data_IF_473719252231
#
_entry.id   IF_473719252231
#
_cell.length_a   1.000
_cell.length_b   1.000
_cell.length_c   1.000
_cell.angle_alpha   90.00
_cell.angle_beta   90.00
_cell.angle_gamma   90.00
#
_symmetry.space_group_name_H-M   'P 1'
#
loop_
_entity.id
_entity.type
_entity.pdbx_description
1 polymer ?
#
# COMPACT_ATOMS: atom_id res chain seq x y z
N UNK A 1 -33.15 -8.76 13.99
CA UNK A 1 -32.87 -7.62 14.79
C UNK A 1 -31.90 -7.06 13.72
N UNK A 2 -30.80 -7.45 13.18
CA UNK A 2 -29.76 -7.26 11.87
C UNK A 2 -30.25 -6.04 10.78
N UNK A 3 -31.48 -6.82 10.59
CA UNK A 3 -32.22 -5.66 9.10
C UNK A 3 -32.95 -4.67 9.80
N UNK A 4 -32.75 -4.52 11.27
CA UNK A 4 -33.26 -3.13 11.34
C UNK A 4 -32.40 -1.82 11.42
N UNK A 5 -31.39 -2.39 11.93
CA UNK A 5 -30.11 -1.72 11.81
C UNK A 5 -29.19 -0.94 10.35
N UNK A 6 -29.88 -1.71 9.49
CA UNK A 6 -29.39 -1.39 7.94
C UNK A 6 -30.07 -0.36 7.29
N UNK A 7 -30.99 -0.22 8.34
CA UNK A 7 -31.95 1.35 7.52
C UNK A 7 -32.21 2.48 7.82
N UNK A 8 -30.87 2.97 8.56
CA UNK A 8 -30.72 4.14 9.18
C UNK A 8 -28.93 4.77 8.79
N UNK A 9 -28.69 4.44 7.89
CA UNK A 9 -27.30 4.92 7.54
C UNK A 9 -28.09 6.20 6.32
N UNK A 10 -28.35 7.04 6.63
CA UNK A 10 -29.32 8.15 5.91
C UNK A 10 -27.77 8.42 5.32
N UNK A 11 -27.44 7.96 4.01
CA UNK A 11 -26.40 8.29 3.03
C UNK A 11 -26.01 9.58 3.29
N UNK A 12 -26.25 10.90 3.57
CA UNK A 12 -25.59 12.46 3.61
C UNK A 12 -24.70 12.56 4.57
N UNK A 13 -23.45 13.02 5.25
CA UNK A 13 -22.94 13.55 6.47
C UNK A 13 -21.64 12.17 7.17
N UNK A 14 -21.33 11.48 6.52
CA UNK A 14 -20.60 10.78 7.14
C UNK A 14 -19.12 11.34 7.21
N UNK A 15 -18.91 11.13 8.79
CA UNK A 15 -17.45 10.99 9.37
C UNK A 15 -16.74 10.70 9.18
N UNK A 16 -15.31 10.70 8.54
CA UNK A 16 -14.62 9.39 8.56
C UNK A 16 -13.44 9.85 9.02
N UNK A 17 -12.62 8.32 9.69
CA UNK A 17 -11.45 8.69 10.54
C UNK A 17 -10.30 7.88 9.16
N UNK A 18 -9.25 8.56 9.03
CA UNK A 18 -8.30 7.64 8.48
C UNK A 18 -6.69 7.50 9.24
N UNK A 19 -6.31 6.02 9.43
CA UNK A 19 -5.50 6.33 10.01
C UNK A 19 -4.01 5.73 9.21
N UNK A 20 -3.14 6.44 9.56
CA UNK A 20 -1.91 6.83 8.84
C UNK A 20 -1.46 8.20 8.65
N UNK A 21 -0.51 8.30 8.44
CA UNK A 21 0.53 9.38 8.08
C UNK A 21 1.65 9.80 6.81
N UNK A 22 1.40 8.78 5.83
CA UNK A 22 2.50 8.62 4.82
C UNK A 22 1.84 9.17 3.44
N UNK A 23 1.95 9.25 2.21
CA UNK A 23 1.23 9.49 0.81
C UNK A 23 -0.08 9.14 1.27
N UNK A 24 -0.14 7.57 1.60
CA UNK A 24 -0.81 6.90 0.84
C UNK A 24 -2.49 7.32 2.10
N UNK A 25 -2.20 7.72 3.33
CA UNK A 25 -3.01 8.38 3.72
C UNK A 25 -3.26 9.98 3.44
N UNK A 26 -2.45 10.89 2.87
CA UNK A 26 -2.93 12.12 2.00
C UNK A 26 -3.63 11.70 0.60
N UNK A 27 -2.92 10.82 0.24
CA UNK A 27 -4.22 10.56 -0.96
C UNK A 27 -5.37 10.02 -0.63
N UNK A 28 -5.87 8.87 0.23
CA UNK A 28 -6.90 8.94 0.94
C UNK A 28 -7.56 10.27 1.36
N UNK A 29 -6.96 10.94 1.95
CA UNK A 29 -8.05 12.23 2.42
C UNK A 29 -8.59 13.23 1.03
N UNK A 30 -7.51 13.21 0.57
CA UNK A 30 -7.56 13.81 -1.14
C UNK A 30 -8.65 13.68 -1.64
N UNK A 31 -8.93 11.86 -1.78
CA UNK A 31 -9.93 11.02 -2.97
C UNK A 31 -11.02 11.42 -1.87
N UNK A 32 -11.14 11.17 -0.52
CA UNK A 32 -12.43 10.79 -0.19
C UNK A 32 -12.98 12.23 0.63
N UNK A 33 -12.42 13.50 0.05
CA UNK A 33 -12.95 15.07 0.29
C UNK A 33 -13.66 15.45 -0.45
N UNK A 34 -13.29 14.44 -1.95
CA UNK A 34 -14.25 15.14 -3.15
C UNK A 34 -15.94 14.22 -3.05
N UNK A 35 -16.23 13.45 -2.06
CA UNK A 35 -17.27 12.72 -2.00
C UNK A 35 -18.54 13.52 -1.30
N UNK A 36 -19.40 13.71 -1.46
CA UNK A 36 -20.76 14.80 -1.41
C UNK A 36 -20.62 14.18 -0.32
N UNK A 37 -20.91 12.55 0.28
CA UNK A 37 -20.80 11.68 1.82
C UNK A 37 -19.97 12.27 2.57
N UNK A 38 -19.08 12.18 2.63
CA UNK A 38 -18.19 13.31 3.70
C UNK A 38 -18.06 14.57 3.85
N UNK A 39 -18.63 14.41 5.87
CA UNK A 39 -18.83 15.83 5.49
C UNK A 39 -17.84 16.48 6.61
N UNK A 40 -17.01 15.21 7.04
CA UNK A 40 -15.77 15.70 7.97
C UNK A 40 -14.78 14.54 7.86
N UNK A 41 -13.34 14.59 8.04
CA UNK A 41 -12.44 14.12 7.93
C UNK A 41 -11.17 14.02 8.91
N UNK A 42 -10.92 13.08 9.53
CA UNK A 42 -10.18 13.36 11.29
C UNK A 42 -8.82 12.48 10.63
N UNK A 43 -7.72 12.69 10.74
CA UNK A 43 -6.82 11.45 10.23
C UNK A 43 -5.79 11.15 11.61
N UNK A 44 -5.26 10.24 12.02
CA UNK A 44 -4.44 10.14 12.94
C UNK A 44 -3.31 9.24 12.34
N UNK A 45 -1.89 9.21 12.92
CA UNK A 45 -1.64 10.73 13.38
C UNK A 45 -1.68 12.09 12.45
N UNK A 46 -2.22 11.87 10.67
CA UNK A 46 -1.60 12.55 10.00
C UNK A 46 -0.29 13.43 9.42
N UNK A 47 0.15 14.32 8.71
CA UNK A 47 0.83 14.61 8.15
C UNK A 47 0.33 16.44 8.06
N UNK A 48 1.84 16.93 7.50
CA UNK A 48 1.62 18.55 7.62
C UNK A 48 0.22 18.64 6.29
N UNK A 49 0.41 17.78 4.51
CA UNK A 49 -0.79 17.75 3.74
C UNK A 49 -2.12 17.13 4.04
N UNK A 50 -2.31 16.96 5.42
CA UNK A 50 -3.97 15.74 6.25
C UNK A 50 -4.08 16.97 6.62
N UNK A 51 -3.75 18.60 7.25
CA UNK A 51 -4.31 18.92 7.61
C UNK A 51 -5.52 19.88 6.96
N UNK A 52 -4.92 19.93 5.47
CA UNK A 52 -6.06 20.61 4.49
C UNK A 52 -7.06 20.09 4.26
N UNK A 53 -7.36 18.80 4.09
CA UNK A 53 -8.81 18.27 4.19
C UNK A 53 -9.20 17.87 5.69
N UNK A 54 -8.58 17.53 6.69
CA UNK A 54 -9.42 17.48 8.00
C UNK A 54 -8.67 17.75 8.95
N UNK A 55 -9.38 17.35 10.45
CA UNK A 55 -8.21 17.17 11.82
C UNK A 55 -7.22 16.47 11.78
N UNK A 56 -6.11 16.86 11.96
CA UNK A 56 -5.24 15.70 12.55
C UNK A 56 -5.57 15.68 13.75
N UNK A 57 -4.94 14.21 14.22
CA UNK A 57 -5.37 14.01 16.15
C UNK A 57 -3.71 13.20 16.46
N UNK A 58 -3.12 13.49 17.30
CA UNK A 58 -1.96 12.81 17.77
C UNK A 58 -2.54 11.59 18.72
N UNK A 59 -2.47 10.68 17.85
CA UNK A 59 -2.66 9.42 18.12
C UNK A 59 -2.24 7.97 17.54
N UNK A 60 -1.30 7.39 18.57
CA UNK A 60 -1.05 6.61 16.90
C UNK A 60 -2.14 5.51 16.59
N UNK A 61 -1.76 4.84 15.24
CA UNK A 61 -2.01 3.50 14.78
C UNK A 61 -3.05 2.90 15.19
N UNK A 62 -1.98 2.31 16.61
CA UNK A 62 -1.98 1.21 17.20
C UNK A 62 -2.73 1.54 18.49
N UNK A 63 -2.77 2.40 19.12
CA UNK A 63 -3.48 3.34 19.99
C UNK A 63 -5.14 2.92 19.90
N UNK A 64 -5.27 1.78 19.79
CA UNK A 64 -6.95 0.93 19.94
C UNK A 64 -7.84 1.99 20.88
N UNK A 65 -7.42 1.95 21.82
CA UNK A 65 -8.47 2.89 23.03
C UNK A 65 -8.53 4.21 23.07
N UNK A 66 -7.49 5.07 22.37
CA UNK A 66 -7.59 5.96 22.15
C UNK A 66 -8.27 6.72 20.51
N UNK A 67 -8.29 5.39 19.50
CA UNK A 67 -8.68 5.18 18.51
C UNK A 67 -10.65 5.38 19.01
N UNK A 68 -10.72 4.63 19.73
CA UNK A 68 -12.33 4.12 20.66
C UNK A 68 -12.38 5.21 21.16
N UNK A 69 -12.05 6.05 21.73
CA UNK A 69 -12.33 7.22 22.35
C UNK A 69 -12.91 8.30 21.24
N UNK A 70 -11.99 8.50 20.59
CA UNK A 70 -11.94 9.42 19.28
C UNK A 70 -13.38 8.95 18.51
N UNK A 71 -13.36 7.76 18.15
CA UNK A 71 -14.91 7.13 17.56
C UNK A 71 -15.99 7.59 18.16
N UNK A 72 -16.47 7.33 19.44
CA UNK A 72 -17.30 7.80 20.25
C UNK A 72 -17.87 9.37 20.36
N UNK A 73 -16.05 9.70 20.46
CA UNK A 73 -16.39 11.72 20.67
C UNK A 73 -17.21 12.06 20.09
N UNK A 74 -16.29 11.75 18.41
CA UNK A 74 -16.46 12.73 17.19
C UNK A 74 -17.52 11.90 16.34
N UNK A 75 -18.37 10.55 17.11
CA UNK A 75 -19.46 10.29 15.79
C UNK A 75 -18.81 9.71 14.82
N UNK A 76 -17.52 8.57 14.57
CA UNK A 76 -17.10 8.27 13.18
C UNK A 76 -18.28 7.27 12.46
N UNK A 77 -18.11 7.42 11.50
CA UNK A 77 -19.16 6.53 10.86
C UNK A 77 -18.07 5.33 9.97
N UNK A 78 -17.23 5.39 9.68
CA UNK A 78 -16.66 5.03 8.77
C UNK A 78 -15.06 5.02 9.41
N UNK A 79 -14.39 4.33 9.30
CA UNK A 79 -12.69 3.82 9.36
C UNK A 79 -11.86 3.72 8.30
N UNK A 80 -10.70 4.22 8.28
CA UNK A 80 -9.78 3.80 6.37
C UNK A 80 -8.52 3.69 7.04
N UNK A 81 -7.96 2.11 7.30
CA UNK A 81 -6.76 1.59 7.66
C UNK A 81 -5.60 2.04 6.63
N UNK A 82 -4.85 2.51 6.63
CA UNK A 82 -3.88 2.87 5.79
C UNK A 82 -2.66 1.83 6.17
N UNK A 83 -1.91 1.66 7.50
CA UNK A 83 -1.22 1.05 7.30
C UNK A 83 -0.98 -0.28 7.70
N UNK A 84 -0.37 -1.48 7.60
CA UNK A 84 -0.48 -3.13 8.05
C UNK A 84 -0.43 -3.01 9.12
N UNK A 85 0.21 -2.49 9.98
CA UNK A 85 0.57 -2.95 11.35
C UNK A 85 -0.83 -3.11 11.88
N UNK A 86 -2.00 -1.86 12.50
CA UNK A 86 -2.96 -1.96 12.92
C UNK A 86 -3.94 -3.43 12.58
N UNK A 87 -3.44 -3.51 11.58
CA UNK A 87 -5.06 -4.83 10.66
C UNK A 87 -4.18 -6.54 11.04
N UNK A 88 -2.86 -6.23 10.87
CA UNK A 88 -2.26 -7.49 11.63
C UNK A 88 -2.10 -7.30 13.15
N UNK A 89 -2.73 -6.19 13.84
CA UNK A 89 -3.03 -6.19 15.33
C UNK A 89 -4.15 -6.22 15.88
N UNK A 90 -5.03 -6.55 14.82
CA UNK A 90 -6.37 -6.88 14.90
C UNK A 90 -7.56 -5.76 14.97
N UNK A 91 -7.45 -4.58 14.79
CA UNK A 91 -8.17 -3.44 14.63
C UNK A 91 -9.54 -4.10 14.12
N UNK A 92 -9.43 -4.42 13.31
CA UNK A 92 -11.10 -4.95 12.58
C UNK A 92 -11.89 -5.36 13.68
N UNK A 93 -11.24 -6.82 14.21
CA UNK A 93 -11.44 -7.63 15.07
C UNK A 93 -12.13 -6.56 16.66
N UNK A 94 -11.01 -5.88 17.19
CA UNK A 94 -11.65 -4.83 18.10
C UNK A 94 -12.70 -4.27 18.07
N UNK A 95 -13.15 -3.45 16.82
CA UNK A 95 -14.29 -2.75 16.42
C UNK A 95 -15.43 -3.93 16.07
N UNK A 96 -15.29 -5.11 15.72
CA UNK A 96 -16.42 -5.40 15.67
C UNK A 96 -16.82 -6.71 16.85
N UNK A 97 -15.86 -6.76 17.67
CA UNK A 97 -16.41 -7.47 19.47
C UNK A 97 -16.74 -5.98 20.17
N UNK A 98 -16.53 -5.12 19.88
CA UNK A 98 -17.10 -3.67 21.19
C UNK A 98 -18.41 -3.59 20.74
N UNK A 99 -19.76 -3.65 21.47
CA UNK A 99 -20.94 -2.98 21.23
C UNK A 99 -20.83 -1.52 20.85
N UNK A 100 -20.19 -0.69 21.16
CA UNK A 100 -20.05 0.82 21.01
C UNK A 100 -19.47 0.90 19.41
N UNK A 101 -18.91 -0.28 18.91
CA UNK A 101 -18.12 0.41 17.94
C UNK A 101 -18.24 -0.46 16.58
N UNK A 102 -19.10 -1.62 17.00
CA UNK A 102 -19.15 -2.13 15.72
C UNK A 102 -20.62 -2.25 14.62
N UNK A 103 -21.22 -1.02 14.55
CA UNK A 103 -21.46 0.08 13.80
C UNK A 103 -20.78 0.26 12.77
N UNK A 104 -19.69 1.20 13.19
CA UNK A 104 -18.65 1.73 12.46
C UNK A 104 -18.26 0.87 11.25
N UNK A 105 -18.19 1.37 9.80
CA UNK A 105 -17.53 0.37 8.86
C UNK A 105 -15.91 0.27 9.02
N UNK A 106 -15.34 -0.65 9.37
CA UNK A 106 -13.74 -0.19 9.10
C UNK A 106 -13.13 -1.09 7.76
N UNK A 107 -12.76 -0.45 6.67
CA UNK A 107 -11.87 -1.23 5.89
C UNK A 107 -10.56 -1.74 6.42
N UNK A 108 -10.67 -2.85 6.54
CA UNK A 108 -9.49 -3.99 6.40
C UNK A 108 -9.87 -5.61 7.22
N UNK A 109 -9.58 -6.37 6.80
CA UNK A 109 -10.20 -8.07 6.99
C UNK A 109 -9.55 -7.87 8.85
N UNK A 110 -10.50 -9.30 8.83
CA UNK A 110 -10.28 -9.54 10.44
C UNK A 110 -8.67 -9.99 10.34
N UNK A 111 -7.84 -9.91 11.91
CA UNK A 111 -6.96 -10.57 12.34
C UNK A 111 -6.01 -12.10 11.31
N UNK A 112 -7.38 -12.66 10.98
CA UNK A 112 -7.00 -13.81 10.37
C UNK A 112 -6.61 -13.40 9.02
N UNK A 113 -7.23 -12.66 8.24
CA UNK A 113 -7.25 -12.63 7.07
C UNK A 113 -6.05 -11.15 6.61
N UNK A 114 -5.63 -10.84 7.68
CA UNK A 114 -4.68 -9.91 7.89
C UNK A 114 -3.53 -10.91 7.93
N UNK A 115 -3.13 -12.18 8.19
CA UNK A 115 -2.12 -12.92 8.13
C UNK A 115 -1.62 -13.38 6.67
N UNK A 116 -2.65 -12.34 5.36
CA UNK A 116 -2.30 -12.65 4.29
C UNK A 116 -0.44 -11.99 4.04
N UNK A 117 -0.59 -11.12 4.86
CA UNK A 117 0.21 -9.82 4.72
C UNK A 117 1.16 -10.12 6.14
N UNK A 118 0.84 -10.49 7.04
CA UNK A 118 1.37 -10.73 8.29
C UNK A 118 2.18 -12.17 8.65
N UNK A 119 1.95 -12.42 7.46
CA UNK A 119 3.03 -14.17 7.45
C UNK A 119 3.26 -14.54 5.98
N UNK A 120 3.98 -14.48 5.88
CA UNK A 120 4.28 -15.05 4.26
C UNK A 120 4.30 -16.98 4.25
N UNK A 121 4.68 -17.15 5.26
CA UNK A 121 4.06 -18.66 5.47
C UNK A 121 2.50 -18.99 5.46
N UNK A 122 1.63 -18.20 5.84
CA UNK A 122 0.50 -18.27 6.28
C UNK A 122 -0.01 -18.06 4.41
N UNK A 123 0.47 -16.80 3.99
CA UNK A 123 -0.30 -16.63 2.75
C UNK A 123 0.41 -17.80 1.69
N UNK A 124 1.65 -18.22 1.51
CA UNK A 124 2.44 -19.51 0.93
C UNK A 124 1.63 -20.79 0.60
N UNK A 125 0.81 -21.07 2.04
CA UNK A 125 0.25 -21.98 2.29
C UNK A 125 -1.30 -21.60 1.89
N UNK A 126 -1.78 -20.76 2.02
CA UNK A 126 -3.16 -20.38 1.27
C UNK A 126 -2.90 -20.51 -0.06
N UNK A 127 -2.52 -19.72 -1.03
CA UNK A 127 -1.71 -20.01 -2.09
C UNK A 127 -1.95 -21.54 -2.80
N UNK A 128 -0.93 -22.49 -1.60
CA UNK A 128 -0.95 -23.55 -2.74
C UNK A 128 -2.34 -24.54 -2.40
N UNK A 129 -3.32 -24.11 -1.19
CA UNK A 129 -4.45 -24.57 -1.09
C UNK A 129 -5.47 -24.29 -2.42
N UNK A 130 -5.31 -22.95 -2.75
CA UNK A 130 -6.29 -22.51 -3.59
C UNK A 130 -5.66 -22.41 -5.28
N UNK A 131 -4.81 -23.74 -5.36
CA UNK A 131 -3.98 -23.04 -6.58
C UNK A 131 -3.52 -21.84 -7.35
N UNK A 132 -2.89 -21.09 -6.41
CA UNK A 132 -2.66 -19.49 -6.49
C UNK A 132 -1.13 -19.52 -7.01
N UNK A 133 -0.68 -19.70 -8.20
CA UNK A 133 0.63 -19.43 -8.80
C UNK A 133 1.52 -18.58 -8.16
N UNK A 134 3.02 -19.11 -7.83
CA UNK A 134 3.06 -18.24 -6.77
C UNK A 134 4.81 -19.23 -6.96
N UNK A 135 5.91 -18.61 -6.69
CA UNK A 135 7.42 -19.16 -6.54
C UNK A 135 6.84 -20.79 -5.51
N UNK A 136 7.86 -21.52 -6.11
CA UNK A 136 7.89 -22.53 -5.36
C UNK A 136 8.61 -22.35 -4.24
N UNK A 137 8.63 -23.00 -2.89
CA UNK A 137 9.01 -22.41 -1.32
C UNK A 137 8.86 -24.09 -0.56
N UNK A 138 9.31 -23.38 0.05
CA UNK A 138 9.63 -24.51 1.44
C UNK A 138 9.99 -23.45 2.71
N UNK A 139 9.38 -23.96 3.84
CA UNK A 139 9.53 -22.74 5.58
C UNK A 139 10.42 -23.52 6.05
N UNK A 140 11.76 -22.96 6.93
CA UNK A 140 11.81 -23.73 8.03
C UNK A 140 12.00 -22.40 9.13
N UNK A 141 12.42 -23.23 10.20
CA UNK A 141 12.42 -22.35 12.15
C UNK A 141 13.51 -22.81 12.39
N UNK A 142 13.55 -22.90 13.77
CA UNK A 142 15.17 -22.81 14.53
C UNK A 142 14.85 -24.46 15.02
N UNK A 143 13.91 -25.17 15.01
CA UNK A 143 13.79 -27.18 14.97
C UNK A 143 14.33 -27.29 13.15
N UNK A 144 14.35 -27.04 12.05
CA UNK A 144 14.21 -27.37 11.12
C UNK A 144 15.57 -27.04 10.73
N UNK A 145 16.65 -26.01 11.27
CA UNK A 145 17.38 -25.28 11.21
C UNK A 145 18.36 -26.14 10.11
N UNK A 146 19.37 -27.35 10.45
CA UNK A 146 19.65 -27.91 9.65
C UNK A 146 19.27 -28.39 8.05
N UNK A 147 18.07 -28.82 7.93
CA UNK A 147 16.93 -29.25 7.16
C UNK A 147 16.90 -28.22 5.92
N UNK A 148 16.93 -27.17 6.61
CA UNK A 148 16.80 -25.47 5.95
C UNK A 148 18.28 -25.08 5.00
N UNK A 149 19.37 -25.60 5.98
CA UNK A 149 20.72 -25.42 5.67
C UNK A 149 21.14 -26.35 4.38
N UNK A 150 20.65 -27.58 4.20
CA UNK A 150 20.62 -28.44 3.54
C UNK A 150 19.56 -28.37 1.96
N UNK A 151 18.63 -27.62 2.45
CA UNK A 151 17.53 -27.38 1.50
C UNK A 151 18.59 -26.00 0.49
N UNK A 152 19.17 -24.87 1.46
CA UNK A 152 19.46 -23.70 0.41
C UNK A 152 20.67 -24.04 -0.08
N UNK A 153 21.38 -25.22 0.47
CA UNK A 153 22.99 -25.46 -0.56
C UNK A 153 22.46 -25.96 -1.46
N UNK A 154 21.36 -27.43 -1.97
CA UNK A 154 21.22 -27.51 -2.98
C UNK A 154 19.91 -27.17 -4.01
N UNK A 155 19.60 -25.61 -3.56
CA UNK A 155 18.85 -24.77 -4.32
C UNK A 155 19.49 -24.53 -5.44
N UNK A 156 18.57 -24.07 -6.41
CA UNK A 156 18.53 -23.95 -7.51
C UNK A 156 19.11 -22.07 -7.56
N UNK A 157 20.21 -21.43 -7.99
CA UNK A 157 20.57 -19.71 -7.94
C UNK A 157 19.86 -19.17 -8.83
N UNK A 158 19.33 -17.54 -8.55
CA UNK A 158 19.59 -17.12 -7.12
C UNK A 158 18.21 -17.89 -6.76
N UNK A 159 18.61 -17.74 -4.84
CA UNK A 159 17.62 -18.18 -4.04
C UNK A 159 16.92 -16.88 -3.65
N UNK A 160 15.61 -16.68 -2.88
CA UNK A 160 14.69 -15.62 -2.01
C UNK A 160 14.51 -16.28 -0.87
N UNK A 161 15.08 -15.35 0.37
CA UNK A 161 15.20 -16.35 1.30
C UNK A 161 13.94 -14.33 2.18
N UNK A 162 12.94 -15.02 2.93
CA UNK A 162 12.22 -14.02 3.12
C UNK A 162 11.71 -14.04 4.87
N UNK A 163 12.16 -13.84 5.54
CA UNK A 163 11.71 -13.33 6.81
C UNK A 163 10.45 -13.39 7.19
N UNK A 164 9.53 -14.52 8.44
CA UNK A 164 8.17 -14.69 8.14
C UNK A 164 7.05 -13.37 8.71
N UNK A 165 7.61 -12.45 9.11
CA UNK A 165 6.80 -11.51 9.62
C UNK A 165 6.83 -10.12 9.21
N UNK A 166 6.34 -8.87 9.68
CA UNK A 166 6.59 -7.35 9.13
C UNK A 166 8.17 -7.55 9.38
N UNK A 167 8.58 -6.96 8.09
CA UNK A 167 10.26 -6.19 8.62
C UNK A 167 10.40 -5.06 7.48
N UNK A 168 9.28 -4.49 7.53
CA UNK A 168 9.18 -2.86 6.69
C UNK A 168 9.78 -3.24 5.46
N UNK A 169 9.42 -4.30 4.56
CA UNK A 169 10.46 -4.12 3.15
C UNK A 169 12.11 -4.86 3.35
N UNK A 170 12.57 -5.00 4.48
CA UNK A 170 13.72 -5.62 5.03
C UNK A 170 13.54 -7.07 5.12
N UNK A 171 12.58 -7.61 4.82
CA UNK A 171 13.07 -8.96 5.69
C UNK A 171 12.78 -9.70 4.20
N UNK A 172 13.41 -9.21 3.37
CA UNK A 172 13.48 -10.11 1.66
C UNK A 172 15.08 -10.20 0.98
N UNK A 173 15.64 -11.18 1.08
CA UNK A 173 17.19 -11.17 0.42
C UNK A 173 17.35 -12.21 -0.77
N UNK A 174 17.91 -11.97 -1.78
CA UNK A 174 17.80 -12.66 -2.64
C UNK A 174 19.65 -12.60 -3.07
N UNK A 175 19.79 -14.22 -2.84
CA UNK A 175 21.01 -14.63 -2.82
C UNK A 175 21.78 -15.12 -3.89
N UNK A 176 23.01 -14.62 -4.49
CA UNK A 176 23.35 -14.77 -5.63
C UNK A 176 24.20 -16.50 -5.33
N UNK A 177 24.66 -16.41 -4.34
CA UNK A 177 25.53 -17.98 -4.10
C UNK A 177 24.85 -18.43 -2.63
N UNK A 178 25.31 -19.47 -2.74
CA UNK A 178 24.68 -20.53 -1.61
C UNK A 178 25.58 -19.65 -0.29
N UNK A 179 26.74 -19.54 -0.45
CA UNK A 179 27.28 -19.10 1.22
C UNK A 179 26.80 -18.25 1.68
N UNK A 180 26.34 -17.25 1.10
CA UNK A 180 25.56 -15.86 1.22
C UNK A 180 24.39 -16.52 1.79
N UNK A 181 23.66 -17.19 0.54
CA UNK A 181 22.34 -17.52 1.26
C UNK A 181 22.22 -18.29 2.36
N UNK A 182 23.14 -19.37 3.14
CA UNK A 182 23.45 -19.75 4.34
C UNK A 182 24.01 -18.90 5.32
N UNK A 183 24.67 -17.76 4.91
CA UNK A 183 24.87 -16.89 6.05
C UNK A 183 23.87 -16.06 6.53
N UNK A 184 22.98 -15.56 5.55
CA UNK A 184 21.55 -14.76 5.87
C UNK A 184 20.67 -15.64 6.54
N UNK A 185 20.71 -16.65 5.79
CA UNK A 185 19.34 -17.77 6.61
C UNK A 185 19.97 -17.86 8.43
N UNK A 186 20.96 -18.31 8.47
CA UNK A 186 21.68 -17.74 9.73
C UNK A 186 21.75 -16.73 11.02
N UNK A 187 21.54 -15.60 9.85
CA UNK A 187 21.40 -14.27 10.33
C UNK A 187 19.82 -14.06 10.64
N UNK A 188 18.70 -14.79 9.93
CA UNK A 188 17.85 -14.54 10.01
C UNK A 188 17.11 -15.49 11.68
N UNK A 189 17.22 -16.73 11.25
CA UNK A 189 17.00 -17.83 12.52
C UNK A 189 18.11 -17.56 13.81
N UNK A 190 18.73 -17.45 13.89
CA UNK A 190 20.15 -17.88 14.88
C UNK A 190 20.11 -16.33 15.21
N UNK A 191 20.55 -15.37 14.58
CA UNK A 191 21.04 -14.10 15.39
C UNK A 191 19.90 -13.25 15.31
N UNK A 192 18.43 -13.50 15.14
CA UNK A 192 17.51 -12.94 15.41
C UNK A 192 17.44 -11.97 14.54
N UNK A 193 17.79 -11.73 13.45
CA UNK A 193 17.85 -10.12 12.55
C UNK A 193 16.96 -9.70 12.72
N UNK A 194 15.67 -10.38 12.65
CA UNK A 194 14.45 -9.08 12.36
C UNK A 194 13.54 -9.63 13.35
N UNK A 195 14.25 -9.88 14.55
CA UNK A 195 13.09 -10.31 16.53
C UNK A 195 12.14 -11.41 16.10
N UNK A 196 10.81 -11.15 16.02
CA UNK A 196 10.10 -12.24 16.01
C UNK A 196 9.97 -12.74 14.88
N UNK A 197 9.74 -11.54 13.55
CA UNK A 197 9.83 -12.03 12.55
C UNK A 197 10.85 -12.74 11.91
N UNK A 198 11.80 -13.18 11.96
CA UNK A 198 13.08 -13.87 11.70
C UNK A 198 12.62 -15.13 12.80
N UNK A 199 12.22 -15.89 12.86
CA UNK A 199 11.65 -17.06 13.67
C UNK A 199 11.23 -18.21 12.99
N UNK A 200 10.90 -17.54 11.48
CA UNK A 200 10.79 -18.75 10.48
C UNK A 200 10.96 -18.13 9.42
N UNK A 201 11.66 -19.00 8.19
CA UNK A 201 12.12 -18.64 7.49
C UNK A 201 11.35 -18.81 5.69
N UNK A 202 10.95 -18.00 4.88
CA UNK A 202 10.23 -18.46 3.82
C UNK A 202 11.65 -18.95 2.47
N UNK A 203 12.27 -20.46 1.84
CA UNK A 203 13.10 -19.99 0.97
C UNK A 203 12.20 -20.45 -0.45
N UNK A 204 12.49 -19.46 -0.96
CA UNK A 204 11.84 -19.35 -2.31
C UNK A 204 12.51 -19.74 -3.63
N UNK A 205 12.39 -20.11 -4.70
CA UNK A 205 13.02 -20.12 -5.85
C UNK A 205 12.62 -18.42 -6.51
N UNK A 206 13.59 -18.00 -6.46
CA UNK A 206 13.64 -16.34 -8.10
C UNK A 206 12.79 -17.23 -8.84
N UNK A 207 12.16 -15.96 -9.19
CA UNK A 207 11.46 -15.42 -10.62
C UNK A 207 11.94 -14.68 -11.25
N UNK A 208 12.23 -14.85 -12.81
CA UNK A 208 12.98 -13.86 -13.49
C UNK A 208 11.97 -13.00 -13.95
N UNK A 209 11.45 -11.54 -14.05
CA UNK A 209 9.96 -11.60 -14.70
C UNK A 209 9.90 -9.62 -14.41
N UNK A 210 8.99 -9.58 -14.90
CA UNK A 210 8.37 -7.86 -14.29
C UNK A 210 7.59 -7.47 -13.54
N UNK A 211 7.57 -6.82 -12.91
CA UNK A 211 6.66 -6.88 -11.29
C UNK A 211 5.50 -5.45 -11.67
N UNK A 212 4.45 -6.13 -10.91
CA UNK A 212 3.42 -5.21 -10.77
C UNK A 212 2.76 -5.59 -9.74
N UNK A 213 1.83 -4.60 -9.44
CA UNK A 213 0.95 -3.91 -8.62
C UNK A 213 -0.36 -4.13 -9.33
N UNK A 214 -1.52 -5.06 -8.70
CA UNK A 214 -2.90 -5.23 -8.76
C UNK A 214 -3.28 -5.11 -7.65
N UNK A 215 -4.81 -4.29 -7.65
CA UNK A 215 -5.21 -3.89 -6.21
C UNK A 215 -7.02 -4.78 -6.66
N UNK A 216 -7.68 -5.00 -5.24
CA UNK A 216 -9.03 -4.63 -5.44
C UNK A 216 -9.63 -4.41 -4.30
N UNK A 217 -10.29 -4.09 -4.55
CA UNK A 217 -11.80 -3.64 -3.41
C UNK A 217 -12.55 -4.82 -3.13
N UNK A 218 -12.53 -5.73 -1.75
CA UNK A 218 -13.49 -6.85 -1.93
C UNK A 218 -14.20 -6.31 -0.63
N UNK A 219 -16.14 -7.39 -0.30
CA UNK A 219 -16.23 -7.33 0.72
C UNK A 219 -16.67 -8.54 0.82
N UNK A 220 -15.02 -9.16 0.40
CA UNK A 220 -15.08 -10.97 0.62
C UNK A 220 -16.06 -11.74 -0.31
N UNK A 221 -16.65 -11.52 -0.85
CA UNK A 221 -17.64 -12.30 -1.87
C UNK A 221 -17.84 -11.49 -3.41
N UNK A 222 -17.47 -10.86 -3.61
CA UNK A 222 -16.99 -9.90 -4.72
C UNK A 222 -16.21 -9.09 -4.68
N UNK A 223 -15.41 -8.11 -5.74
CA UNK A 223 -14.77 -7.38 -5.92
C UNK A 223 -15.01 -6.22 -7.02
N UNK A 224 -14.45 -5.42 -6.79
CA UNK A 224 -14.14 -4.02 -7.72
C UNK A 224 -12.91 -3.89 -8.24
N UNK A 225 -11.77 -4.29 -9.45
CA UNK A 225 -10.63 -4.06 -9.72
C UNK A 225 -10.73 -2.77 -10.33
N UNK A 226 -9.69 -2.32 -9.47
CA UNK A 226 -9.11 -0.76 -9.56
C UNK A 226 -7.70 -0.87 -10.39
N UNK A 227 -6.94 0.54 -10.93
CA UNK A 227 -6.28 0.43 -11.44
C UNK A 227 -5.20 -0.18 -11.11
N UNK A 228 -4.04 -0.73 -12.08
CA UNK A 228 -3.03 -1.64 -11.87
C UNK A 228 -1.97 -0.20 -11.50
N UNK A 229 -0.69 -0.48 -10.83
CA UNK A 229 0.53 0.29 -11.13
C UNK A 229 1.60 -0.54 -11.39
N UNK A 230 2.87 0.02 -11.30
CA UNK A 230 4.16 -0.81 -11.11
C UNK A 230 4.90 0.37 -9.96
N UNK A 231 5.38 -0.04 -9.05
CA UNK A 231 6.55 0.52 -8.43
C UNK A 231 7.65 0.44 -8.98
N UNK A 232 8.79 1.55 -8.37
CA UNK A 232 10.39 1.30 -8.00
C UNK A 232 11.04 1.42 -7.20
N UNK A 233 11.56 -0.16 -5.85
CA UNK A 233 11.63 -0.03 -5.24
C UNK A 233 13.34 0.49 -4.72
N UNK A 234 13.89 0.08 -5.62
CA UNK A 234 15.64 0.27 -5.61
C UNK A 234 15.78 2.09 -5.70
N UNK A 235 16.81 2.69 -4.49
CA UNK A 235 16.90 3.77 -4.49
C UNK A 235 17.28 4.87 -5.18
N UNK A 236 18.56 4.03 -5.89
CA UNK A 236 19.40 4.38 -7.31
C UNK A 236 18.68 4.17 -8.78
N UNK A 237 18.84 5.40 -9.43
CA UNK A 237 18.68 5.06 -10.69
C UNK A 237 19.01 3.69 -11.53
N UNK A 238 18.40 3.08 -12.87
CA UNK A 238 18.82 2.05 -13.36
C UNK A 238 17.98 0.46 -11.92
N UNK A 239 17.78 0.46 -11.37
CA UNK A 239 17.20 -0.05 -10.48
C UNK A 239 18.38 -0.61 -9.70
N UNK A 240 18.87 0.32 -8.85
CA UNK A 240 20.62 -0.03 -8.31
C UNK A 240 20.27 0.34 -6.62
N UNK A 241 21.16 -0.43 -6.10
CA UNK A 241 21.02 0.07 -4.55
C UNK A 241 20.40 -0.66 -3.39
N UNK A 242 19.76 -0.29 -2.32
CA UNK A 242 18.72 -1.33 -1.58
C UNK A 242 17.55 -0.68 -2.19
N UNK A 243 17.05 -1.68 -1.67
CA UNK A 243 15.27 -1.64 -1.47
C UNK A 243 14.91 -0.24 -0.42
N UNK A 244 14.17 -0.08 -1.45
CA UNK A 244 13.26 0.99 -0.38
C UNK A 244 11.09 0.88 -0.26
N UNK A 245 10.58 1.79 0.25
CA UNK A 245 9.22 1.67 0.24
C UNK A 245 8.72 1.77 -0.58
N UNK A 246 9.68 2.58 -1.89
CA UNK A 246 9.13 3.16 -3.36
C UNK A 246 9.37 4.37 -3.16
N UNK A 247 10.51 4.65 -4.64
CA UNK A 247 10.63 5.57 -5.18
C UNK A 247 9.80 6.58 -6.28
N UNK A 248 8.57 5.85 -6.47
CA UNK A 248 7.99 6.12 -7.34
C UNK A 248 6.74 5.24 -8.37
N UNK A 249 5.79 5.11 -8.95
CA UNK A 249 5.08 4.22 -9.34
C UNK A 249 4.42 5.00 -10.90
N UNK A 250 4.16 4.28 -11.37
CA UNK A 250 3.08 4.51 -12.76
C UNK A 250 1.75 3.69 -13.32
N UNK A 251 0.61 4.55 -13.61
CA UNK A 251 -0.29 3.40 -13.89
C UNK A 251 -1.02 4.35 -15.23
N UNK A 252 -1.81 3.71 -16.58
CA UNK A 252 -1.60 2.06 -16.70
C UNK A 252 -0.13 1.48 -16.52
N UNK A 253 -0.23 0.54 -16.67
CA UNK A 253 0.92 -0.26 -16.72
C UNK A 253 1.40 -1.09 -18.04
N UNK A 254 1.90 -0.44 -19.12
CA UNK A 254 1.64 -0.79 -20.76
C UNK A 254 1.74 -2.19 -20.85
N UNK A 255 2.99 -2.91 -19.93
CA UNK A 255 2.51 -4.53 -20.52
C UNK A 255 1.23 -5.49 -20.10
N UNK A 256 0.38 -5.23 -19.08
CA UNK A 256 -0.79 -5.13 -18.26
C UNK A 256 -2.09 -5.10 -19.54
N UNK A 257 -1.77 -6.13 -20.63
CA UNK A 257 -2.65 -6.14 -21.62
C UNK A 257 -3.80 -6.81 -20.81
N UNK A 258 -4.60 -6.50 -21.99
CA UNK A 258 -6.27 -7.39 -21.44
C UNK A 258 -6.03 -8.95 -21.20
N UNK A 259 -5.16 -8.96 -22.63
CA UNK A 259 -4.64 -10.59 -21.94
C UNK A 259 -4.23 -11.38 -21.23
N UNK A 260 -3.09 -10.56 -20.34
CA UNK A 260 -2.45 -10.84 -19.36
C UNK A 260 -3.58 -10.51 -18.43
N UNK A 261 -4.03 -9.76 -17.90
CA UNK A 261 -4.86 -9.14 -16.94
C UNK A 261 -5.96 -10.07 -16.84
N UNK A 262 -6.78 -10.75 -17.93
CA UNK A 262 -7.37 -11.49 -17.73
C UNK A 262 -6.82 -13.44 -17.24
N UNK A 263 -5.88 -13.69 -17.27
CA UNK A 263 -4.76 -14.50 -16.49
C UNK A 263 -4.92 -14.03 -14.83
N UNK A 264 -4.50 -12.91 -14.77
CA UNK A 264 -4.47 -12.36 -13.01
C UNK A 264 -5.78 -12.59 -12.74
N UNK A 265 -7.32 -12.30 -13.14
CA UNK A 265 -8.43 -12.80 -12.97
C UNK A 265 -8.20 -14.19 -12.35
N UNK A 266 -8.51 -14.62 -14.07
CA UNK A 266 -8.78 -16.44 -13.29
C UNK A 266 -7.99 -16.76 -12.66
N UNK A 267 -6.44 -16.62 -12.44
CA UNK A 267 -5.75 -17.63 -12.09
C UNK A 267 -5.59 -16.98 -10.11
N UNK A 268 -5.53 -15.95 -10.28
CA UNK A 268 -5.13 -15.43 -8.80
C UNK A 268 -5.90 -14.26 -8.01
N UNK A 269 -6.81 -13.38 -8.78
CA UNK A 269 -7.98 -12.36 -8.28
C UNK A 269 -9.01 -13.72 -7.21
N UNK A 270 -9.55 -14.62 -8.66
CA UNK A 270 -11.01 -15.17 -8.39
C UNK A 270 -11.00 -16.28 -7.26
N UNK A 271 -9.21 -17.08 -7.31
CA UNK A 271 -8.90 -17.89 -6.78
C UNK A 271 -8.78 -17.83 -5.39
N UNK A 272 -8.25 -16.42 -5.42
CA UNK A 272 -7.78 -15.79 -3.94
C UNK A 272 -9.14 -15.31 -3.08
N UNK A 273 -10.42 -14.57 -3.67
CA UNK A 273 -11.78 -14.62 -3.21
C UNK A 273 -12.20 -15.76 -2.56
N UNK A 274 -12.44 -16.83 -3.84
CA UNK A 274 -12.53 -17.75 -3.49
C UNK A 274 -11.83 -18.77 -2.16
N UNK A 275 -11.23 -18.43 -1.85
CA UNK A 275 -10.71 -19.11 -0.94
C UNK A 275 -10.65 -18.20 0.26
N UNK A 276 -10.86 -16.90 0.25
CA UNK A 276 -11.63 -16.46 1.28
C UNK A 276 -12.88 -16.68 1.79
N UNK A 277 -13.75 -16.96 0.86
CA UNK A 277 -15.41 -17.47 1.32
C UNK A 277 -14.81 -19.10 1.49
N UNK A 278 -14.55 -20.21 1.09
CA UNK A 278 -13.95 -21.00 1.55
C UNK A 278 -13.86 -21.28 2.93
N UNK A 279 -12.69 -20.42 3.38
CA UNK A 279 -11.64 -20.56 4.53
C UNK A 279 -12.81 -19.44 5.83
N UNK A 280 -13.62 -18.86 5.51
CA UNK A 280 -14.45 -18.13 6.12
C UNK A 280 -13.29 -17.43 6.51
N UNK A 281 -12.62 -16.44 6.01
CA UNK A 281 -12.15 -15.55 6.34
C UNK A 281 -12.83 -14.50 6.44
N UNK A 282 -13.11 -13.63 6.95
CA UNK A 282 -13.71 -12.30 6.86
C UNK A 282 -12.61 -11.11 6.79
N UNK A 283 -13.23 -10.72 5.76
CA UNK A 283 -12.46 -10.01 4.78
C UNK A 283 -13.12 -8.73 3.99
N UNK A 284 -13.22 -7.21 4.53
CA UNK A 284 -13.69 -6.19 3.75
C UNK A 284 -12.45 -4.99 3.72
N UNK A 285 -12.42 -4.86 2.51
CA UNK A 285 -10.92 -4.34 2.19
C UNK A 285 -10.13 -4.55 1.00
N UNK A 286 -9.14 -3.62 0.71
CA UNK A 286 -8.16 -3.83 0.09
C UNK A 286 -7.42 -4.65 0.02
N UNK A 287 -6.87 -5.79 -1.24
CA UNK A 287 -5.84 -6.19 -1.08
C UNK A 287 -4.92 -6.14 -2.16
N UNK A 288 -3.69 -5.79 -2.56
CA UNK A 288 -2.81 -5.65 -3.29
C UNK A 288 -2.11 -6.74 -3.74
N UNK A 289 -2.39 -7.05 -4.85
CA UNK A 289 -1.32 -8.15 -5.51
C UNK A 289 -0.31 -7.91 -5.47
N UNK A 290 1.09 -8.39 -4.89
CA UNK A 290 2.60 -8.12 -5.39
C UNK A 290 2.60 -9.23 -6.18
N UNK A 291 2.55 -8.60 -8.06
CA UNK A 291 2.92 -9.85 -9.23
C UNK A 291 4.20 -9.89 -9.63
N UNK A 292 4.24 -10.90 -10.44
CA UNK A 292 5.57 -10.71 -11.43
C UNK A 292 5.14 -11.63 -12.50
N UNK A 293 5.45 -11.26 -13.53
CA UNK A 293 5.38 -11.55 -14.82
C UNK A 293 6.28 -12.33 -15.50
N UNK A 294 6.33 -13.30 -15.62
CA UNK A 294 7.08 -14.70 -16.09
C UNK A 294 6.41 -15.20 -17.16
N UNK A 295 7.30 -15.31 -18.74
CA UNK A 295 6.65 -15.59 -19.39
C UNK A 295 5.22 -15.41 -19.89
N UNK A 296 4.72 -14.22 -20.13
CA UNK A 296 3.75 -14.09 -19.99
C UNK A 296 2.05 -14.73 -19.21
N UNK A 297 3.25 -15.34 -17.98
CA UNK A 297 1.88 -15.91 -16.84
C UNK A 297 2.10 -15.05 -15.26
N UNK A 298 1.36 -14.96 -14.39
CA UNK A 298 0.87 -13.61 -13.71
C UNK A 298 1.89 -14.89 -12.33
N UNK A 299 2.21 -14.76 -11.52
CA UNK A 299 2.85 -15.38 -10.29
C UNK A 299 2.75 -14.54 -8.83
N UNK A 300 2.10 -14.61 -7.92
CA UNK A 300 1.95 -14.17 -6.87
C UNK A 300 3.53 -13.74 -6.20
N UNK A 301 4.08 -12.79 -5.54
CA UNK A 301 4.92 -12.36 -4.66
C UNK A 301 4.61 -12.39 -3.43
N UNK A 302 3.47 -11.78 -3.16
CA UNK A 302 3.11 -11.24 -1.84
C UNK A 302 1.79 -10.65 -1.87
N UNK A 303 1.13 -10.88 -0.82
CA UNK A 303 -0.56 -10.06 -0.30
C UNK A 303 0.09 -9.11 0.21
N UNK A 304 -0.71 -7.70 0.30
CA UNK A 304 -0.86 -6.50 0.98
C UNK A 304 -2.07 -6.28 1.27
N UNK A 305 -2.91 -6.21 2.65
CA UNK A 305 -4.31 -6.15 3.01
C UNK A 305 -4.73 -4.61 3.01
N UNK A 306 -3.88 -3.85 2.26
CA UNK A 306 -4.05 -2.66 2.22
C UNK A 306 -3.78 -1.63 1.03
N UNK A 307 -3.67 -0.86 0.80
CA UNK A 307 -3.04 0.00 -0.78
C UNK A 307 -1.57 0.10 -0.42
N UNK A 308 -1.04 0.13 -1.80
CA UNK A 308 0.50 0.45 -2.07
C UNK A 308 1.39 2.14 -1.57
N UNK A 309 1.96 2.16 -1.37
CA UNK A 309 2.68 3.03 -0.89
C UNK A 309 4.09 3.69 -1.97
N UNK A 310 4.80 3.83 -3.29
CA UNK A 310 3.50 5.00 -3.65
C UNK A 310 2.44 4.75 -4.86
N UNK A 311 1.99 3.77 -4.40
CA UNK A 311 1.12 2.98 -5.46
C UNK A 311 -0.31 3.75 -5.35
N UNK A 312 -0.56 3.82 -4.56
CA UNK A 312 -1.86 4.71 -3.95
C UNK A 312 -2.48 5.79 -4.79
N UNK A 313 -1.25 6.78 -5.00
CA UNK A 313 -0.74 8.42 -5.39
C UNK A 313 -1.17 8.32 -6.77
N UNK A 314 -1.19 7.57 -7.64
CA UNK A 314 -1.45 6.96 -9.01
C UNK A 314 -3.25 6.01 -9.56
N UNK A 315 -3.11 4.86 -8.33
CA UNK A 315 -4.28 4.44 -8.57
C UNK A 315 -5.54 5.05 -8.64
N UNK A 316 -5.46 6.01 -7.25
CA UNK A 316 -6.73 6.88 -6.96
C UNK A 316 -6.78 8.38 -7.29
N UNK A 317 -5.78 8.78 -8.42
CA UNK A 317 -5.47 9.68 -9.53
C UNK A 317 -6.25 9.37 -10.49
N UNK A 318 -6.12 8.13 -10.70
CA UNK A 318 -7.22 7.69 -12.13
C UNK A 318 -8.38 7.39 -11.42
N UNK A 319 -9.06 6.42 -10.61
CA UNK A 319 -10.17 6.71 -9.66
C UNK A 319 -11.08 7.51 -10.23
N UNK A 320 -11.73 7.48 -11.17
CA UNK A 320 -12.59 8.61 -11.37
C UNK A 320 -14.67 8.14 -10.10
N UNK A 321 -14.15 6.96 -10.30
CA UNK A 321 -15.50 6.77 -8.99
C UNK A 321 -15.42 7.11 -7.46
N UNK A 322 -16.36 7.00 -6.63
CA UNK A 322 -16.45 8.19 -5.63
C UNK A 322 -16.01 6.78 -5.01
N UNK A 323 -14.96 6.97 -3.74
CA UNK A 323 -14.70 6.01 -2.94
C UNK A 323 -15.53 5.64 -1.57
N UNK A 324 -16.24 6.75 -1.51
CA UNK A 324 -16.62 6.50 -0.27
C UNK A 324 -18.23 5.92 -0.56
N UNK A 325 -18.49 5.87 -1.63
CA UNK A 325 -19.60 5.10 -2.59
C UNK A 325 -19.20 3.60 -2.13
N UNK A 326 -18.18 3.63 -2.82
CA UNK A 326 -17.51 2.02 -2.92
C UNK A 326 -17.53 1.47 -1.78
N UNK A 327 -16.88 1.91 -0.80
CA UNK A 327 -16.52 1.95 0.69
C UNK A 327 -18.05 1.16 1.41
N UNK A 328 -18.68 1.85 1.22
CA UNK A 328 -20.13 1.85 1.54
C UNK A 328 -20.98 0.31 0.87
N UNK A 329 -20.62 0.39 -0.23
CA UNK A 329 -21.51 -0.81 -1.04
C UNK A 329 -20.48 -2.10 -0.38
N UNK A 330 -19.33 -1.81 -0.16
CA UNK A 330 -18.16 -2.79 0.57
C UNK A 330 -18.83 -3.61 1.71
N UNK A 331 -18.91 -2.46 2.39
CA UNK A 331 -19.95 -3.24 3.95
C UNK A 331 -21.34 -3.92 3.92
N UNK A 332 -21.93 -3.34 2.69
CA UNK A 332 -22.82 -3.86 2.40
C UNK A 332 -23.50 -5.31 1.96
N UNK A 333 -21.52 -5.74 1.33
CA UNK A 333 -22.20 -7.22 0.23
C UNK A 333 -22.44 -6.54 -0.87
N UNK A 334 -22.06 -5.40 -1.65
CA UNK A 334 -22.70 -4.78 -2.98
C UNK A 334 -21.69 -4.40 -3.81
N UNK A 335 -20.45 -5.08 -3.81
CA UNK A 335 -19.55 -3.98 -4.50
C UNK A 335 -19.59 -4.64 -6.36
N UNK A 336 -20.24 -6.23 -6.51
CA UNK A 336 -20.52 -6.62 -7.74
C UNK A 336 -21.74 -5.92 -8.47
N UNK A 337 -22.17 -4.93 -8.40
CA UNK A 337 -23.26 -4.33 -8.20
C UNK A 337 -23.06 -2.84 -8.94
N UNK A 338 -21.91 -2.32 -8.22
CA UNK A 338 -20.93 -1.10 -8.76
C UNK A 338 -19.98 -0.94 -9.80
N UNK A 339 -20.35 -0.07 -10.75
CA UNK A 339 -19.14 -0.25 -11.98
C UNK A 339 -18.31 0.76 -11.79
N UNK A 340 -17.08 0.70 -11.73
CA UNK A 340 -15.72 1.52 -11.56
C UNK A 340 -15.69 2.60 -12.65
N UNK A 341 -15.52 3.39 -12.71
CA UNK A 341 -15.19 4.66 -14.07
C UNK A 341 -13.64 4.72 -13.53
N UNK A 342 -12.47 4.54 -14.19
CA UNK A 342 -11.25 4.93 -14.66
C UNK A 342 -11.04 5.78 -15.59
N UNK A 343 -10.21 6.65 -15.29
CA UNK A 343 -9.51 7.64 -15.96
C UNK A 343 -8.37 7.35 -17.14
N UNK A 344 -9.01 7.14 -18.48
CA UNK A 344 -7.68 6.82 -19.56
C UNK A 344 -6.88 7.38 -19.54
N UNK A 345 -5.76 8.63 -18.88
CA UNK A 345 -5.09 9.16 -18.64
C UNK A 345 -4.00 8.60 -18.17
N UNK A 346 -2.52 8.55 -18.26
CA UNK A 346 -1.25 8.14 -17.66
C UNK A 346 -1.09 8.81 -16.31
N UNK A 347 -0.99 7.99 -15.52
CA UNK A 347 -0.60 8.71 -13.95
C UNK A 347 0.89 8.11 -13.68
N UNK A 348 1.66 9.24 -13.12
CA UNK A 348 3.45 9.41 -12.83
C UNK A 348 3.04 9.80 -11.41
N UNK A 349 3.71 9.39 -10.26
CA UNK A 349 4.39 9.55 -8.90
C UNK A 349 6.03 9.53 -8.73
N UNK A 350 6.33 10.66 -8.18
CA UNK A 350 7.99 10.59 -7.64
C UNK A 350 7.75 10.87 -6.50
N UNK A 351 9.19 9.87 -5.93
CA UNK A 351 9.03 10.41 -4.47
C UNK A 351 10.40 10.98 -4.35
N UNK A 352 10.38 12.34 -3.62
CA UNK A 352 10.97 12.73 -2.69
C UNK A 352 11.87 12.38 -2.10
N UNK A 353 13.04 12.14 -1.35
CA UNK A 353 13.28 11.45 -0.15
C UNK A 353 14.97 12.03 0.66
N UNK A 354 14.85 12.14 1.79
CA UNK A 354 15.57 12.80 2.82
C UNK A 354 17.32 12.07 2.24
N UNK A 355 18.07 12.64 2.52
CA UNK A 355 19.61 12.41 2.17
C UNK A 355 19.70 10.87 3.31
N UNK A 356 20.29 9.90 3.14
CA UNK A 356 20.66 8.94 3.73
C UNK A 356 19.55 7.58 3.53
N UNK A 357 18.42 7.97 2.92
CA UNK A 357 16.90 7.08 3.30
C UNK A 357 17.59 6.12 2.33
N UNK A 358 17.38 4.71 2.28
CA UNK A 358 16.79 4.25 3.05
C UNK A 358 17.42 3.76 4.70
N UNK A 359 18.55 4.16 4.87
CA UNK A 359 19.83 4.00 5.98
C UNK A 359 19.26 5.64 6.94
N UNK A 360 20.04 5.72 7.90
CA UNK A 360 19.66 6.85 8.75
C UNK A 360 19.62 8.17 7.73
N UNK A 361 18.60 9.02 8.23
CA UNK A 361 18.77 10.61 7.36
C UNK A 361 18.13 11.27 8.87
N UNK A 362 18.54 12.69 8.40
CA UNK A 362 17.91 14.11 9.40
C UNK A 362 16.20 13.77 9.11
N UNK A 363 16.01 14.51 10.46
CA UNK A 363 14.76 15.45 10.59
C UNK A 363 14.33 16.65 10.65
N UNK A 364 13.46 18.03 10.67
CA UNK A 364 13.47 18.62 10.52
C UNK A 364 14.03 19.95 10.00
N UNK A 365 14.00 19.48 8.70
CA UNK A 365 14.63 20.28 7.37
C UNK A 365 13.92 21.43 6.86
N UNK A 366 13.59 22.13 6.98
CA UNK A 366 12.77 23.10 6.13
C UNK A 366 12.42 22.84 4.88
N UNK A 367 11.20 22.69 3.85
CA UNK A 367 10.88 22.23 2.80
C UNK A 367 10.38 23.86 2.17
N UNK A 368 11.12 24.23 1.35
CA UNK A 368 11.08 24.94 0.09
C UNK A 368 9.72 24.73 -0.95
N UNK A 369 8.10 25.74 -1.01
CA UNK A 369 8.08 24.79 -2.04
C UNK A 369 7.81 26.08 -3.48
N UNK A 370 8.53 26.79 -3.29
CA UNK A 370 8.99 27.48 -3.94
C UNK A 370 7.55 28.24 -4.81
N UNK A 371 7.31 28.38 -5.95
CA UNK A 371 6.40 29.10 -6.19
C UNK A 371 4.82 28.23 -5.82
N UNK A 372 4.85 27.11 -5.69
CA UNK A 372 3.29 26.28 -5.05
C UNK A 372 3.18 26.34 -3.53
N UNK A 373 3.88 27.61 -2.81
CA UNK A 373 3.09 28.14 -1.89
C UNK A 373 2.17 29.18 -2.01
N UNK A 374 1.83 29.81 -2.98
CA UNK A 374 0.93 30.54 -3.53
C UNK A 374 -0.21 29.16 -3.72
N UNK A 375 -1.35 30.12 -2.81
CA UNK A 375 -3.00 28.84 -2.71
C UNK A 375 -3.15 28.72 -4.10
N UNK A 376 -3.23 30.01 -4.76
CA UNK A 376 -3.97 30.52 -6.11
C UNK A 376 -3.33 29.68 -7.20
N UNK A 377 -1.82 29.73 -7.47
CA UNK A 377 -1.22 28.62 -7.95
C UNK A 377 -1.10 26.35 -8.07
N UNK A 378 -1.67 26.72 -6.54
CA UNK A 378 -1.98 25.11 -6.23
C UNK A 378 -3.80 25.13 -6.37
N UNK A 379 -4.80 25.66 -6.64
CA UNK A 379 -5.90 25.66 -7.20
C UNK A 379 -5.67 25.60 -8.49
N UNK A 380 -5.15 26.68 -9.22
CA UNK A 380 -5.09 26.44 -10.42
C UNK A 380 -3.91 25.13 -11.32
N UNK A 381 -3.45 24.40 -10.65
CA UNK A 381 -3.02 23.50 -11.04
C UNK A 381 -4.08 22.62 -10.75
N UNK A 382 -4.43 22.35 -9.50
CA UNK A 382 -5.63 21.34 -9.37
C UNK A 382 -6.87 21.60 -9.92
N UNK A 383 -7.03 22.73 -10.50
CA UNK A 383 -8.47 22.85 -11.47
C UNK A 383 -8.25 22.89 -12.78
N UNK A 384 -7.18 22.07 -13.27
CA UNK A 384 -6.72 21.78 -14.70
C UNK A 384 -6.52 19.85 -14.37
N UNK A 385 -6.67 19.92 -12.99
CA UNK A 385 -6.84 18.30 -12.76
C UNK A 385 -5.76 17.41 -13.05
N UNK A 386 -4.66 17.49 -13.13
CA UNK A 386 -3.33 16.89 -13.05
C UNK A 386 -2.39 16.85 -12.55
N UNK A 387 -2.53 17.80 -11.40
CA UNK A 387 -1.02 17.53 -10.59
C UNK A 387 -1.36 17.62 -8.99
N UNK A 388 -1.06 16.63 -8.22
CA UNK A 388 -1.32 16.46 -6.96
C UNK A 388 0.37 16.51 -6.03
N UNK A 389 0.57 17.45 -5.00
CA UNK A 389 1.80 17.16 -3.93
C UNK A 389 1.19 16.71 -2.43
N UNK A 390 1.56 15.24 -2.81
CA UNK A 390 1.45 14.25 -1.73
C UNK A 390 2.45 14.09 -0.60
N UNK A 391 1.92 15.13 0.75
CA UNK A 391 2.82 14.71 1.69
C UNK A 391 3.22 13.38 2.66
N UNK A 392 3.96 12.64 2.75
CA UNK A 392 4.16 11.87 3.38
C UNK A 392 5.06 12.07 4.30
N UNK A 393 6.20 11.97 4.75
CA UNK A 393 7.24 11.95 5.95
C UNK A 393 7.39 13.90 6.20
N UNK A 394 6.38 14.75 6.61
CA UNK A 394 6.32 15.61 6.83
C UNK A 394 5.25 16.36 8.26
N UNK A 395 5.90 17.47 8.58
CA UNK A 395 5.21 18.19 9.81
C UNK A 395 5.15 19.18 9.77
N UNK A 396 4.27 19.97 10.65
CA UNK A 396 3.60 21.29 10.60
C UNK A 396 4.61 21.93 11.62
N UNK A 397 5.29 23.11 11.38
CA UNK A 397 6.34 23.39 12.90
C UNK A 397 6.08 24.88 12.30
N UNK A 398 5.52 25.77 13.28
CA UNK A 398 4.72 26.86 13.40
C UNK A 398 4.65 27.17 11.84
N UNK A 399 4.71 28.33 11.06
CA UNK A 399 4.61 28.33 9.96
C UNK A 399 4.67 27.86 8.70
N UNK A 400 5.78 27.04 8.65
CA UNK A 400 6.97 26.28 8.46
C UNK A 400 6.30 24.57 7.96
N UNK A 401 6.74 24.24 6.74
CA UNK A 401 6.75 22.38 7.01
C UNK A 401 8.20 22.15 6.62
N UNK A 402 8.62 21.02 7.77
CA UNK A 402 9.57 20.46 7.64
C UNK A 402 9.55 18.57 7.45
N UNK A 403 10.76 18.06 7.24
CA UNK A 403 11.09 17.05 6.95
C UNK A 403 10.48 16.39 8.23
N UNK A 404 10.27 15.01 8.26
CA UNK A 404 9.82 14.49 9.42
C UNK A 404 9.92 12.73 8.93
N UNK A 405 10.44 12.26 7.73
CA UNK A 405 10.91 10.89 7.25
C UNK A 405 11.63 10.50 6.53
N UNK A 406 11.43 9.59 6.28
CA UNK A 406 12.96 9.15 5.16
C UNK A 406 11.82 9.44 3.38
N UNK A 407 11.09 8.55 3.06
CA UNK A 407 10.12 9.44 1.91
C UNK A 407 9.37 10.96 2.46
N UNK A 408 9.56 11.54 1.97
CA UNK A 408 8.96 13.10 1.93
C UNK A 408 7.73 13.26 1.33
N UNK A 409 7.63 13.70 0.32
CA UNK A 409 6.72 14.37 -0.77
C UNK A 409 6.67 13.31 -1.59
N UNK A 410 5.55 12.61 -2.35
CA UNK A 410 4.85 12.60 -3.57
C UNK A 410 4.67 13.04 -4.50
N UNK A 411 5.02 13.52 -5.95
CA UNK A 411 4.40 14.46 -6.60
C UNK A 411 3.82 13.75 -7.77
N UNK A 412 2.75 13.36 -7.98
CA UNK A 412 1.72 12.82 -8.73
C UNK A 412 1.49 13.66 -10.00
N UNK A 413 1.05 13.37 -11.09
CA UNK A 413 0.70 13.86 -12.16
C UNK A 413 -0.33 12.81 -13.34
N UNK A 414 -1.34 13.87 -13.72
CA UNK A 414 -2.10 13.12 -15.01
C UNK A 414 -1.94 13.85 -16.02
N UNK A 415 -1.70 12.81 -17.33
CA UNK A 415 -1.40 12.98 -18.65
C UNK A 415 -2.18 12.60 -19.27
N UNK A 416 -2.07 12.60 -20.88
CA UNK A 416 -2.26 11.68 -22.19
C UNK A 416 -1.53 10.77 -22.32
N UNK A 417 -0.76 11.28 -21.93
CA UNK A 417 0.69 9.76 -22.42
C UNK A 417 1.46 9.74 -20.74
N UNK A 418 2.03 8.58 -20.96
CA UNK A 418 2.95 8.28 -19.54
C UNK A 418 4.11 9.19 -19.20
N UNK A 419 5.09 9.50 -20.33
CA UNK A 419 5.92 10.29 -21.00
C UNK A 419 5.69 11.69 -20.32
N UNK A 420 4.42 12.64 -20.63
CA UNK A 420 3.99 13.54 -20.06
C UNK A 420 3.61 13.48 -18.68
N UNK A 421 3.04 12.67 -18.35
CA UNK A 421 2.84 12.64 -16.64
C UNK A 421 3.63 12.31 -15.90
N UNK A 422 5.57 11.53 -16.41
CA UNK A 422 6.36 11.34 -15.60
C UNK A 422 7.44 12.86 -15.51
N UNK A 423 7.16 13.55 -17.09
CA UNK A 423 7.66 14.80 -16.85
C UNK A 423 7.14 16.24 -16.16
N UNK A 424 5.83 15.83 -16.27
CA UNK A 424 4.89 17.20 -15.25
C UNK A 424 5.50 16.94 -14.07
N UNK A 425 5.22 15.91 -13.52
CA UNK A 425 5.82 15.37 -11.63
C UNK A 425 7.34 15.85 -11.51
N UNK A 426 8.02 15.44 -12.32
CA UNK A 426 9.33 16.37 -12.53
C UNK A 426 9.66 18.02 -12.55
N UNK A 427 8.83 18.85 -13.09
CA UNK A 427 9.13 19.91 -13.42
C UNK A 427 8.49 20.80 -12.00
N UNK A 428 7.46 19.67 -11.18
CA UNK A 428 7.34 20.61 -9.99
C UNK A 428 8.06 20.30 -9.27
N UNK A 429 8.80 18.88 -8.93
CA UNK A 429 9.70 18.21 -8.13
C UNK A 429 11.49 19.04 -8.04
N UNK A 430 11.27 19.66 -9.07
CA UNK A 430 12.44 20.83 -9.26
C UNK A 430 12.17 22.08 -8.86
N UNK A 431 11.13 22.11 -8.25
CA UNK A 431 10.80 23.94 -8.16
C UNK A 431 10.54 23.63 -5.96
N UNK A 432 10.87 22.34 -5.90
CA UNK A 432 10.16 21.86 -4.46
C UNK A 432 11.84 21.87 -4.06
N UNK A 433 12.23 22.43 -3.00
CA UNK A 433 13.44 22.09 -2.54
C UNK A 433 13.55 21.99 -0.69
N UNK A 434 14.76 20.89 -0.35
CA UNK A 434 14.86 20.52 1.14
C UNK A 434 16.16 20.38 1.34
N UNK A 435 17.24 20.41 2.06
CA UNK A 435 18.45 20.16 2.26
C UNK A 435 18.94 18.70 1.98
N UNK A 436 19.47 18.18 1.26
CA UNK A 436 19.94 16.78 0.84
C UNK A 436 18.81 16.40 0.07
N UNK A 437 18.02 17.03 -0.49
CA UNK A 437 16.65 16.40 -1.40
C UNK A 437 17.14 15.49 -2.45
N UNK A 438 16.42 14.16 -2.80
CA UNK A 438 16.63 13.15 -3.36
C UNK A 438 15.44 12.46 -4.51
N UNK A 439 15.23 12.01 -5.55
CA UNK A 439 14.25 11.54 -5.87
C UNK A 439 14.80 11.17 -7.29
N UNK A 440 14.26 9.94 -7.99
CA UNK A 440 15.26 9.02 -9.01
C UNK A 440 14.25 9.92 -10.44
N UNK A 441 15.34 10.34 -11.33
CA UNK A 441 14.73 10.61 -12.48
C UNK A 441 14.22 9.82 -13.64
N UNK A 442 14.88 8.30 -13.42
CA UNK A 442 14.20 7.49 -14.34
C UNK A 442 13.30 6.40 -14.03
N UNK A 443 11.85 7.02 -13.15
CA UNK A 443 10.89 6.13 -13.16
C UNK A 443 10.14 6.34 -14.57
N UNK A 444 9.32 5.12 -14.80
CA UNK A 444 9.41 4.90 -16.04
C UNK A 444 9.91 4.40 -17.08
N UNK A 445 11.03 4.24 -16.78
CA UNK A 445 12.62 3.94 -17.85
C UNK A 445 12.54 3.40 -19.04
N UNK A 446 11.21 2.39 -18.75
CA UNK A 446 11.16 1.07 -19.71
C UNK A 446 10.09 1.74 -20.67
N UNK A 447 9.33 2.42 -20.08
CA UNK A 447 8.09 2.51 -20.86
C UNK A 447 8.67 4.15 -22.14
N UNK A 448 9.51 5.11 -21.69
CA UNK A 448 9.73 6.13 -22.15
C UNK A 448 10.67 5.83 -23.30
N UNK A 449 10.63 5.61 -24.49
CA UNK A 449 11.69 5.79 -25.50
C UNK A 449 11.63 6.86 -25.90
#
# INVERSE_FOLDING_TARGET
MQALFLKIIKHSNLKILILGSDGRAHTFCWKISQSELCTKLFIAPGNAGTSQYGENLDISVTDFESIKKVCISKKIDLVVVGPEEPLVKGIYNFFKDDKKLNHIIVTGPSAHGAQLEGSKAFAKAFMQRHNIPTAFYKQFDAESYEEGLDYIKNHKLPVVLKADGLAAGKGVVICNHSVEAMGEYELIIQKSKFGEAGKKVVVEQFLDGIELSVFVLTDGNGYVLLPEAKDYKKILEGDKGPNTGGMGAVSPVPFASEIFMNKVIDQVIEPTIKGLMEEKIDYKGFIFFGLIKVDDEPFVIEYNCRMGDPETEVVLLRLKSDLVKLLIAMEKGELNREEIVIDEKSAATIVAVSAGYPGDYKKGLTIDFGYLENPETIKAIDSEGGIMVFHAGTKQEGESVITNGGRVLAVSSLADSLPDAIELSKEILDQIHFEGMYFRKDIGYEFVK
#
